data_IF_340382083202
#
_entry.id   IF_340382083202
#
_cell.length_a   1.000
_cell.length_b   1.000
_cell.length_c   1.000
_cell.angle_alpha   90.00
_cell.angle_beta   90.00
_cell.angle_gamma   90.00
#
_symmetry.space_group_name_H-M   'P 1'
#
loop_
_entity.id
_entity.type
_entity.pdbx_description
1 polymer ?
#
# COMPACT_ATOMS: atom_id res chain seq x y z
N UNK A 1 -12.19 -0.03 -7.42
CA UNK A 1 -11.29 0.46 -6.85
C UNK A 1 -10.67 0.64 -5.65
N UNK A 2 -9.76 1.37 -4.99
CA UNK A 2 -8.80 1.00 -3.46
C UNK A 2 -9.42 2.18 -3.37
N UNK A 3 -10.13 3.50 -3.98
CA UNK A 3 -10.49 4.44 -2.99
C UNK A 3 -11.66 4.56 -2.16
N UNK A 4 -11.86 4.37 -0.37
CA UNK A 4 -12.88 4.32 -0.05
C UNK A 4 -14.00 4.83 -0.12
N UNK A 5 -13.39 6.24 0.13
CA UNK A 5 -14.67 7.33 -0.23
C UNK A 5 -15.22 7.78 -1.53
N UNK A 6 -14.55 7.03 -2.35
CA UNK A 6 -15.15 6.90 -4.02
C UNK A 6 -16.14 5.70 -4.03
N UNK A 7 -16.22 4.57 -3.46
CA UNK A 7 -16.38 3.50 -3.07
C UNK A 7 -17.90 3.60 -2.47
N UNK A 8 -17.54 4.17 -1.29
CA UNK A 8 -18.93 4.35 -0.49
C UNK A 8 -20.18 5.49 -1.07
N UNK A 9 -19.52 6.52 -2.10
CA UNK A 9 -20.41 7.53 -2.52
C UNK A 9 -20.69 7.11 -3.97
N UNK A 10 -20.28 5.73 -4.51
CA UNK A 10 -21.04 5.59 -5.95
C UNK A 10 -21.69 4.03 -5.54
N UNK A 11 -21.29 3.14 -4.57
CA UNK A 11 -21.86 1.65 -4.50
C UNK A 11 -22.61 1.47 -3.36
N UNK A 12 -24.09 0.88 -4.41
CA UNK A 12 -24.65 0.59 -3.12
C UNK A 12 -25.23 -1.19 -2.26
N UNK A 13 -24.14 -1.92 -3.14
CA UNK A 13 -23.67 -3.20 -2.92
C UNK A 13 -22.22 -3.19 -3.03
N UNK A 14 -21.62 -4.15 -2.42
CA UNK A 14 -20.65 -4.91 -2.07
C UNK A 14 -20.08 -6.36 -2.19
N UNK A 15 -19.20 -6.40 -2.90
CA UNK A 15 -18.31 -8.01 -3.05
C UNK A 15 -17.12 -7.85 -2.29
N UNK A 16 -17.34 -8.76 -1.19
CA UNK A 16 -15.46 -9.10 -0.70
C UNK A 16 -15.62 -10.56 -0.41
N UNK A 17 -14.01 -10.85 -1.21
CA UNK A 17 -13.75 -11.76 -1.86
C UNK A 17 -12.43 -11.99 -0.54
N UNK A 18 -12.82 -13.11 0.16
CA UNK A 18 -11.59 -13.19 1.58
C UNK A 18 -11.85 -15.11 1.43
N UNK A 19 -10.35 -15.02 2.00
CA UNK A 19 -10.66 -16.60 2.03
C UNK A 19 -11.39 -17.82 1.63
N UNK A 20 -10.73 -17.46 -0.05
CA UNK A 20 -11.52 -18.24 -1.15
C UNK A 20 -13.32 -18.01 -1.36
N UNK A 21 -13.82 -17.55 -0.40
CA UNK A 21 -15.45 -16.96 -0.42
C UNK A 21 -15.67 -15.52 -0.50
N UNK A 22 -16.97 -15.58 -1.23
CA UNK A 22 -17.69 -14.39 -1.74
C UNK A 22 -18.03 -13.85 -0.71
N UNK A 23 -18.34 -13.12 -0.20
CA UNK A 23 -19.19 -12.66 0.64
C UNK A 23 -19.89 -11.11 0.21
N UNK A 24 -21.16 -11.18 -0.02
CA UNK A 24 -22.07 -10.39 -1.31
C UNK A 24 -23.11 -9.50 0.04
N UNK A 25 -22.82 -8.32 -0.10
CA UNK A 25 -23.44 -6.95 0.90
C UNK A 25 -24.07 -6.73 0.50
N UNK A 26 -25.48 -6.05 0.47
CA UNK A 26 -26.18 -5.26 -0.20
C UNK A 26 -25.83 -3.96 0.41
N UNK A 27 -24.86 -3.34 0.90
CA UNK A 27 -24.47 -2.05 1.77
C UNK A 27 -23.38 -1.43 0.88
N UNK A 28 -22.90 -0.36 1.32
CA UNK A 28 -21.19 0.55 0.79
C UNK A 28 -20.87 -0.04 0.85
N UNK A 29 -19.27 0.12 1.02
CA UNK A 29 -17.84 0.05 0.90
C UNK A 29 -17.53 -0.58 2.35
N UNK A 30 -17.65 0.33 3.00
CA UNK A 30 -17.22 0.82 4.74
C UNK A 30 -18.57 -0.43 5.44
N UNK A 31 -20.00 0.25 5.36
CA UNK A 31 -20.83 -0.59 6.13
C UNK A 31 -20.25 -2.28 5.58
N UNK A 32 -19.94 -2.23 4.30
CA UNK A 32 -20.08 -4.35 3.96
C UNK A 32 -18.80 -4.46 5.19
N UNK A 33 -17.93 -3.77 5.11
CA UNK A 33 -16.60 -4.13 5.57
C UNK A 33 -17.19 -4.58 7.20
N UNK A 34 -17.36 -3.70 8.06
CA UNK A 34 -18.23 -3.40 9.67
C UNK A 34 -18.66 -4.83 9.61
N UNK A 35 -19.89 -4.87 8.60
CA UNK A 35 -20.91 -6.17 8.58
C UNK A 35 -20.37 -7.68 8.61
N UNK A 36 -19.43 -7.55 7.91
CA UNK A 36 -18.29 -8.73 7.44
C UNK A 36 -17.84 -8.97 9.08
N UNK A 37 -16.75 -7.73 9.70
CA UNK A 37 -16.35 -8.16 11.04
C UNK A 37 -17.35 -8.49 11.87
N UNK A 38 -18.09 -7.63 12.22
CA UNK A 38 -19.07 -8.70 13.15
C UNK A 38 -19.42 -9.74 12.97
N UNK A 39 -19.77 -10.51 11.44
CA UNK A 39 -20.05 -11.40 11.41
C UNK A 39 -19.16 -12.27 12.09
N UNK A 40 -17.68 -11.70 11.68
CA UNK A 40 -16.64 -13.24 11.94
C UNK A 40 -16.63 -13.20 13.56
N UNK A 41 -16.20 -11.48 14.42
CA UNK A 41 -16.74 -12.13 15.76
C UNK A 41 -17.57 -12.98 16.47
N UNK A 42 -19.23 -12.92 15.65
CA UNK A 42 -19.80 -13.44 16.16
C UNK A 42 -19.73 -15.02 15.72
N UNK A 43 -18.99 -15.24 14.58
CA UNK A 43 -18.59 -16.73 14.20
C UNK A 43 -17.18 -17.24 15.10
N UNK A 44 -16.64 -16.42 15.48
CA UNK A 44 -15.24 -16.66 16.49
C UNK A 44 -16.36 -17.61 17.94
N UNK A 45 -17.26 -16.51 18.09
CA UNK A 45 -17.96 -16.76 19.81
C UNK A 45 -18.43 -18.17 19.15
N UNK A 46 -19.05 -17.98 18.53
CA UNK A 46 -19.93 -19.46 18.09
C UNK A 46 -19.34 -20.94 17.85
N UNK A 47 -17.60 -20.51 17.20
CA UNK A 47 -16.65 -21.47 16.93
C UNK A 47 -16.05 -21.91 18.63
N UNK A 48 -16.08 -20.54 19.53
CA UNK A 48 -15.32 -21.18 20.97
C UNK A 48 -16.44 -21.72 21.95
N UNK A 49 -17.68 -21.77 21.12
CA UNK A 49 -18.85 -22.11 21.90
C UNK A 49 -19.07 -23.72 21.31
N UNK A 50 -18.65 -24.13 20.33
CA UNK A 50 -18.81 -25.53 19.42
C UNK A 50 -17.51 -25.98 20.04
N UNK A 51 -16.15 -25.53 20.37
CA UNK A 51 -15.20 -26.24 20.77
C UNK A 51 -15.15 -26.63 22.32
N UNK A 52 -15.58 -25.81 23.14
CA UNK A 52 -15.66 -26.38 24.47
C UNK A 52 -17.09 -27.17 24.52
N UNK A 53 -18.20 -27.63 23.86
CA UNK A 53 -19.09 -28.48 23.85
C UNK A 53 -18.20 -29.98 23.21
N UNK A 54 -17.12 -30.07 21.92
CA UNK A 54 -16.73 -30.97 21.23
C UNK A 54 -15.70 -30.93 22.79
N UNK A 55 -15.08 -29.96 23.69
CA UNK A 55 -14.03 -30.73 24.73
C UNK A 55 -14.90 -31.67 25.47
N UNK A 56 -16.15 -31.21 26.01
CA UNK A 56 -16.89 -31.21 27.44
C UNK A 56 -17.33 -33.08 26.70
N UNK A 57 -17.85 -33.58 25.43
CA UNK A 57 -18.54 -34.65 25.22
C UNK A 57 -16.69 -35.26 24.86
N UNK A 58 -15.71 -34.78 24.17
CA UNK A 58 -14.48 -36.05 24.51
C UNK A 58 -13.98 -36.55 25.78
N UNK A 59 -14.45 -35.00 26.72
CA UNK A 59 -13.80 -35.52 27.87
C UNK A 59 -14.76 -36.81 28.65
N UNK A 60 -15.92 -36.57 28.35
CA UNK A 60 -17.30 -37.49 29.05
C UNK A 60 -16.87 -38.95 27.96
N UNK A 61 -16.72 -39.20 26.91
CA UNK A 61 -16.08 -40.21 26.24
C UNK A 61 -15.13 -40.37 26.77
N UNK A 62 -13.98 -40.32 26.87
CA UNK A 62 -12.48 -40.70 27.30
C UNK A 62 -12.82 -41.48 28.80
N UNK A 63 -13.73 -40.39 29.51
CA UNK A 63 -14.20 -41.01 31.12
C UNK A 63 -14.98 -42.85 30.83
N UNK A 64 -15.72 -42.46 30.24
CA UNK A 64 -16.91 -43.81 29.63
C UNK A 64 -16.10 -44.88 29.18
N UNK A 65 -15.18 -44.51 28.20
CA UNK A 65 -14.25 -45.56 27.58
C UNK A 65 -13.48 -46.24 28.57
N UNK A 66 -12.31 -45.47 29.56
CA UNK A 66 -11.96 -45.79 30.42
C UNK A 66 -12.28 -46.80 31.68
N UNK A 67 -13.55 -46.48 32.13
CA UNK A 67 -14.39 -47.05 33.52
C UNK A 67 -14.77 -48.50 32.44
N UNK A 68 -15.76 -48.36 31.41
CA UNK A 68 -15.77 -49.50 30.07
C UNK A 68 -14.77 -50.65 30.78
N UNK A 69 -13.57 -50.57 30.35
CA UNK A 69 -12.03 -51.25 30.68
C UNK A 69 -11.71 -51.66 31.85
N UNK A 70 -11.91 -50.75 32.60
CA UNK A 70 -11.42 -51.13 34.47
C UNK A 70 -12.34 -51.96 35.29
N UNK A 71 -13.99 -51.40 34.63
CA UNK A 71 -14.71 -52.71 35.16
C UNK A 71 -15.62 -53.62 34.50
N UNK A 72 -14.51 -53.74 33.04
CA UNK A 72 -15.47 -55.31 32.05
C UNK A 72 -16.75 -54.76 31.97
N UNK A 73 -17.22 -53.77 31.79
CA UNK A 73 -18.49 -52.93 30.96
C UNK A 73 -18.97 -52.57 29.41
N UNK A 74 -19.37 -53.54 28.97
CA UNK A 74 -19.70 -53.28 27.63
C UNK A 74 -20.90 -52.47 27.30
N UNK A 75 -21.77 -52.10 28.27
CA UNK A 75 -22.57 -50.63 27.94
C UNK A 75 -21.98 -49.28 27.91
N UNK A 76 -20.66 -49.31 28.91
CA UNK A 76 -19.99 -48.21 28.97
C UNK A 76 -19.12 -47.65 28.11
N UNK A 77 -18.59 -49.20 27.14
CA UNK A 77 -17.78 -49.22 25.91
C UNK A 77 -18.70 -48.81 24.97
N UNK A 78 -19.57 -48.96 24.75
CA UNK A 78 -20.54 -48.95 24.20
C UNK A 78 -21.16 -47.40 23.94
N UNK A 79 -21.58 -46.94 24.87
CA UNK A 79 -21.96 -44.94 25.59
C UNK A 79 -20.80 -44.65 24.86
N UNK A 80 -19.64 -44.68 25.17
CA UNK A 80 -18.64 -44.18 24.72
C UNK A 80 -18.11 -43.95 23.68
N UNK A 81 -18.60 -45.50 22.57
CA UNK A 81 -17.92 -45.06 20.94
C UNK A 81 -18.88 -44.63 20.48
N UNK A 82 -20.48 -44.45 21.00
CA UNK A 82 -21.73 -43.40 20.79
C UNK A 82 -21.30 -41.64 20.64
N UNK A 83 -20.29 -41.56 21.70
CA UNK A 83 -20.29 -40.23 22.77
C UNK A 83 -18.45 -39.68 21.38
N UNK A 84 -18.07 -40.15 21.24
CA UNK A 84 -17.00 -40.66 19.91
C UNK A 84 -17.44 -39.99 18.57
N UNK A 85 -18.41 -41.07 18.15
CA UNK A 85 -19.41 -40.46 16.48
C UNK A 85 -20.00 -39.40 17.00
N UNK A 86 -20.34 -39.19 18.03
CA UNK A 86 -20.77 -37.32 18.74
C UNK A 86 -19.95 -36.13 18.19
N UNK A 87 -18.79 -36.70 18.67
CA UNK A 87 -17.74 -35.52 18.40
C UNK A 87 -17.54 -35.35 17.21
N UNK A 88 -16.88 -36.58 16.47
CA UNK A 88 -16.82 -36.73 15.26
C UNK A 88 -17.71 -35.80 14.02
N UNK A 89 -19.40 -35.74 14.62
CA UNK A 89 -20.52 -35.51 13.70
C UNK A 89 -20.15 -33.22 14.17
N UNK A 90 -20.04 -33.49 15.36
CA UNK A 90 -19.70 -31.70 16.21
C UNK A 90 -18.37 -30.99 15.50
N UNK A 91 -17.46 -31.85 15.16
CA UNK A 91 -16.14 -31.13 14.24
C UNK A 91 -16.54 -31.36 13.29
N UNK A 92 -16.81 -32.11 12.26
CA UNK A 92 -17.53 -31.99 10.53
C UNK A 92 -18.87 -30.44 10.90
N UNK A 93 -19.55 -30.41 11.63
CA UNK A 93 -20.76 -28.99 11.87
C UNK A 93 -19.88 -27.94 12.33
N UNK A 94 -18.50 -27.67 12.54
CA UNK A 94 -18.04 -26.97 13.39
C UNK A 94 -17.94 -25.17 12.42
N UNK A 95 -18.22 -24.51 13.24
CA UNK A 95 -18.16 -23.33 12.25
C UNK A 95 -16.84 -23.14 11.88
N UNK A 96 -16.34 -22.84 10.52
CA UNK A 96 -14.42 -22.68 10.42
C UNK A 96 -14.57 -21.10 10.26
N UNK A 97 -13.30 -21.17 10.87
CA UNK A 97 -13.20 -19.23 11.41
C UNK A 97 -12.31 -19.08 10.05
N UNK A 98 -12.20 -17.86 9.69
CA UNK A 98 -11.75 -16.80 8.52
C UNK A 98 -10.29 -16.95 8.75
N UNK A 99 -9.04 -17.23 8.14
CA UNK A 99 -7.82 -16.90 9.33
C UNK A 99 -7.48 -15.95 8.81
N UNK A 100 -8.39 -14.70 8.77
CA UNK A 100 -8.12 -13.62 8.15
C UNK A 100 -6.38 -13.45 7.37
N UNK A 101 -6.08 -12.37 7.11
CA UNK A 101 -4.89 -11.94 6.71
C UNK A 101 -3.81 -12.00 7.87
N UNK A 102 -2.83 -13.71 7.40
CA UNK A 102 -1.85 -13.94 8.38
C UNK A 102 -0.70 -12.71 9.10
N UNK A 103 -0.91 -11.35 8.14
CA UNK A 103 -0.21 -10.56 7.97
C UNK A 103 -0.27 -9.74 9.11
N UNK A 104 0.20 -8.94 10.26
CA UNK A 104 0.36 -7.61 10.49
C UNK A 104 1.17 -6.53 10.28
N UNK A 105 0.91 -5.53 9.49
CA UNK A 105 2.13 -4.34 9.09
C UNK A 105 2.47 -3.76 10.81
N UNK A 106 3.52 -3.86 11.22
CA UNK A 106 4.21 -3.25 12.50
C UNK A 106 5.58 -2.85 11.27
N UNK A 107 5.02 -1.52 11.99
CA UNK A 107 6.77 -0.63 12.04
C UNK A 107 7.26 -0.14 13.45
N UNK A 108 8.62 -0.86 13.51
CA UNK A 108 9.34 -0.20 14.83
C UNK A 108 10.80 1.10 14.16
N UNK A 109 10.62 1.94 15.02
CA UNK A 109 11.74 2.89 14.96
C UNK A 109 11.91 3.05 15.96
N UNK A 110 13.44 3.67 16.49
CA UNK A 110 14.16 4.13 17.31
C UNK A 110 13.72 5.87 17.63
N UNK A 111 13.40 5.87 18.95
CA UNK A 111 12.91 7.88 18.80
C UNK A 111 14.52 8.18 19.09
N UNK A 112 15.31 9.29 18.14
CA UNK A 112 16.20 9.87 18.86
C UNK A 112 16.41 10.75 19.46
N UNK A 113 16.15 11.38 20.88
CA UNK A 113 16.34 12.35 21.63
C UNK A 113 17.65 13.33 20.87
N UNK A 114 16.82 14.16 20.04
CA UNK A 114 17.46 14.91 19.38
C UNK A 114 16.82 16.38 19.04
N UNK A 115 17.24 17.44 19.45
CA UNK A 115 16.19 18.67 18.64
C UNK A 115 15.45 18.32 17.57
N UNK A 116 16.48 17.90 16.49
CA UNK A 116 16.26 17.89 14.93
C UNK A 116 16.99 16.33 14.81
N UNK A 117 16.11 15.67 13.49
CA UNK A 117 16.49 14.71 12.74
C UNK A 117 17.33 15.24 11.36
N UNK A 118 16.22 16.49 10.91
CA UNK A 118 16.56 17.25 9.66
C UNK A 118 16.24 18.30 9.64
N UNK A 119 16.86 19.37 9.02
CA UNK A 119 16.85 20.65 8.99
C UNK A 119 17.38 21.12 7.53
N UNK A 120 16.05 21.90 6.88
CA UNK A 120 16.24 22.58 5.62
C UNK A 120 16.44 24.00 5.81
N UNK A 121 16.79 24.73 5.07
CA UNK A 121 16.98 26.42 4.85
C UNK A 121 17.31 26.86 3.68
N UNK A 122 16.57 27.45 3.34
CA UNK A 122 16.55 28.22 1.83
C UNK A 122 16.68 27.05 0.56
N UNK A 123 16.29 25.86 0.38
CA UNK A 123 16.34 24.84 0.16
C UNK A 123 15.55 24.91 -1.73
N UNK A 124 16.26 25.14 -2.49
CA UNK A 124 15.47 24.82 -4.00
C UNK A 124 15.37 23.55 -4.26
N UNK A 125 14.72 22.89 -4.63
CA UNK A 125 14.63 21.58 -5.15
C UNK A 125 14.30 21.35 -6.73
N UNK A 126 15.27 20.77 -7.57
CA UNK A 126 15.46 20.65 -9.12
C UNK A 126 14.45 19.56 -9.34
N UNK A 127 14.36 18.42 -10.21
CA UNK A 127 13.50 17.72 -10.66
C UNK A 127 14.45 16.93 -11.51
N UNK A 128 15.99 17.07 -11.26
CA UNK A 128 17.11 15.96 -11.71
C UNK A 128 18.16 17.52 -11.94
N UNK A 129 20.03 17.10 -11.18
CA UNK A 129 20.43 18.27 -11.27
C UNK A 129 21.06 18.71 -12.45
N UNK A 130 21.45 19.91 -12.18
CA UNK A 130 21.28 20.96 -12.87
C UNK A 130 19.94 21.41 -13.89
N UNK A 131 18.72 21.03 -13.56
CA UNK A 131 17.72 21.29 -13.64
C UNK A 131 16.82 23.00 -13.03
N UNK A 132 16.30 24.15 -13.83
CA UNK A 132 15.60 24.79 -12.41
C UNK A 132 15.11 23.81 -11.31
N UNK A 133 14.86 24.34 -10.44
CA UNK A 133 14.19 24.80 -9.31
C UNK A 133 12.43 24.10 -9.34
N UNK A 134 12.16 23.34 -8.96
CA UNK A 134 10.56 23.07 -8.94
C UNK A 134 9.68 24.31 -7.74
N UNK A 135 10.79 23.95 -6.96
CA UNK A 135 9.71 25.39 -5.83
C UNK A 135 10.92 25.47 -4.52
N UNK A 136 10.76 26.27 -3.59
CA UNK A 136 12.05 26.49 -2.74
C UNK A 136 11.44 26.56 -1.83
N UNK A 137 11.85 26.40 -0.47
CA UNK A 137 11.75 26.40 0.66
C UNK A 137 12.59 27.26 1.63
N UNK A 138 11.69 28.03 2.48
CA UNK A 138 12.62 29.12 3.55
C UNK A 138 13.45 28.41 4.50
N UNK A 139 12.56 27.66 5.27
CA UNK A 139 12.76 26.83 6.03
C UNK A 139 11.83 25.63 6.59
N UNK A 140 12.23 24.27 6.83
CA UNK A 140 11.71 23.60 7.17
C UNK A 140 12.58 22.69 8.36
N UNK A 141 11.73 22.14 9.17
CA UNK A 141 12.92 21.33 10.15
C UNK A 141 11.97 20.00 10.79
N UNK A 142 12.28 18.94 10.79
CA UNK A 142 12.02 17.51 11.27
C UNK A 142 12.34 17.25 12.60
N UNK A 143 11.57 16.96 13.80
CA UNK A 143 12.39 15.74 14.77
C UNK A 143 11.35 14.71 15.30
N UNK A 144 11.57 13.82 15.66
CA UNK A 144 11.45 12.41 16.54
C UNK A 144 10.09 12.82 16.96
N UNK A 145 8.91 11.84 16.77
CA UNK A 145 7.10 12.02 16.81
C UNK A 145 6.87 12.83 15.56
N UNK A 146 7.68 13.66 14.93
CA UNK A 146 7.29 14.21 13.34
C UNK A 146 6.62 13.19 12.52
N UNK A 147 5.01 13.49 12.07
CA UNK A 147 5.04 12.77 11.07
C UNK A 147 4.15 13.81 10.15
N UNK A 148 5.23 13.97 8.96
CA UNK A 148 4.91 15.34 7.66
C UNK A 148 4.08 14.75 7.04
N UNK A 149 3.10 14.99 5.99
CA UNK A 149 2.42 14.64 5.14
C UNK A 149 3.01 15.72 4.00
N UNK A 150 3.88 15.47 2.86
CA UNK A 150 4.03 16.29 2.15
C UNK A 150 2.91 16.31 1.17
N UNK A 151 2.27 17.43 0.76
CA UNK A 151 1.51 17.69 -0.12
C UNK A 151 1.44 18.39 -1.03
N UNK A 152 0.38 18.19 -2.50
CA UNK A 152 0.62 18.96 -3.61
C UNK A 152 -0.08 18.57 -5.32
N UNK A 153 0.27 19.73 -6.08
CA UNK A 153 -0.71 18.89 -7.21
C UNK A 153 0.54 18.11 -7.92
N UNK A 154 0.62 17.04 -8.98
CA UNK A 154 1.32 16.18 -9.61
C UNK A 154 1.93 16.86 -10.23
N UNK A 155 3.72 16.33 -10.16
CA UNK A 155 4.73 17.09 -10.67
C UNK A 155 5.14 18.17 -10.24
N UNK A 156 4.89 18.60 -8.85
CA UNK A 156 5.10 20.13 -8.00
C UNK A 156 6.19 19.70 -7.17
N UNK A 157 7.14 18.44 -7.15
CA UNK A 157 8.27 18.13 -6.53
C UNK A 157 8.10 17.37 -5.55
N UNK A 158 7.60 16.53 -4.91
CA UNK A 158 6.81 16.00 -3.69
C UNK A 158 8.09 14.59 -3.78
N UNK A 159 8.10 13.61 -4.68
CA UNK A 159 9.12 12.79 -4.23
C UNK A 159 10.27 12.99 -4.71
N UNK A 160 10.78 14.14 -5.34
CA UNK A 160 12.12 15.13 -5.94
C UNK A 160 12.95 15.21 -4.46
N UNK A 161 12.02 16.36 -3.58
CA UNK A 161 12.12 16.50 -2.22
C UNK A 161 12.47 15.46 -1.54
N UNK A 162 11.78 14.25 -1.02
CA UNK A 162 12.13 13.16 -0.53
C UNK A 162 13.55 12.24 -1.28
N UNK A 163 13.87 12.26 -2.49
CA UNK A 163 14.97 11.76 -3.12
C UNK A 163 16.56 12.45 -3.10
N UNK A 164 15.57 14.03 -3.09
CA UNK A 164 17.07 14.59 -2.76
C UNK A 164 17.73 14.60 -0.92
N UNK A 165 16.73 14.76 -0.26
CA UNK A 165 16.95 14.25 1.46
C UNK A 165 17.48 13.09 1.22
N UNK A 166 16.94 11.72 0.39
CA UNK A 166 17.81 10.23 0.67
C UNK A 166 19.12 10.32 -0.16
N UNK A 167 19.26 11.40 -1.21
CA UNK A 167 21.00 11.22 -1.35
C UNK A 167 21.70 12.10 -0.58
N UNK A 168 21.10 13.39 0.28
CA UNK A 168 22.20 13.35 0.84
C UNK A 168 22.36 12.73 2.36
N UNK A 169 21.38 12.01 2.70
CA UNK A 169 21.69 11.15 3.59
C UNK A 169 22.50 9.58 2.93
N UNK A 170 22.66 9.52 2.31
CA UNK A 170 23.74 8.88 1.34
C UNK A 170 25.19 9.18 0.97
N UNK A 171 25.37 10.31 1.76
CA UNK A 171 26.54 11.24 0.99
C UNK A 171 26.66 11.29 -0.48
N UNK A 172 25.84 10.91 -1.28
CA UNK A 172 25.98 11.29 -2.67
C UNK A 172 25.84 12.69 -2.77
N UNK A 173 25.02 13.87 -2.20
CA UNK A 173 25.05 15.20 -2.37
C UNK A 173 25.93 16.14 -1.08
N UNK A 174 26.85 16.64 -1.12
CA UNK A 174 27.18 17.71 -0.08
C UNK A 174 26.65 19.03 -0.09
N UNK A 175 25.00 19.26 1.09
CA UNK A 175 24.50 20.53 0.52
C UNK A 175 24.06 20.99 2.11
N UNK A 176 25.16 21.99 2.20
CA UNK A 176 24.96 22.73 3.50
C UNK A 176 23.69 23.10 3.96
N UNK A 177 22.78 23.34 3.17
CA UNK A 177 21.43 23.98 3.19
C UNK A 177 21.17 22.54 3.71
N UNK A 178 21.32 21.32 3.84
CA UNK A 178 20.47 20.20 4.29
C UNK A 178 21.45 19.97 5.28
N UNK A 179 21.26 19.77 6.65
CA UNK A 179 21.82 19.72 8.05
C UNK A 179 20.88 18.62 8.59
N UNK A 180 21.77 17.42 8.82
CA UNK A 180 20.92 15.97 9.30
C UNK A 180 22.11 15.53 10.88
N UNK A 181 21.06 14.94 11.49
CA UNK A 181 22.01 14.82 12.68
C UNK A 181 22.31 13.57 12.63
N UNK A 182 23.74 13.72 13.19
CA UNK A 182 24.73 12.56 12.65
C UNK A 182 24.00 10.71 12.91
N UNK A 183 23.43 10.62 14.57
CA UNK A 183 22.87 9.55 14.69
C UNK A 183 21.37 8.70 13.54
N UNK A 184 21.15 9.73 13.18
CA UNK A 184 19.84 9.77 12.28
C UNK A 184 19.97 8.32 11.19
N UNK A 185 19.24 7.08 11.42
CA UNK A 185 19.25 6.28 10.68
C UNK A 185 18.08 5.96 9.55
N UNK A 186 17.99 6.18 8.25
CA UNK A 186 17.06 6.76 7.85
C UNK A 186 16.78 5.54 6.70
N UNK A 187 15.41 5.21 6.48
CA UNK A 187 14.78 4.15 5.75
C UNK A 187 14.23 5.02 4.81
N UNK A 188 13.93 4.52 3.67
CA UNK A 188 13.18 5.10 2.57
C UNK A 188 12.54 3.88 1.67
N UNK A 189 11.24 4.62 1.84
CA UNK A 189 10.22 3.43 0.61
C UNK A 189 10.23 3.99 -0.81
N UNK A 190 10.84 3.24 -1.88
CA UNK A 190 10.43 3.90 -2.98
C UNK A 190 9.18 3.45 -3.66
N UNK A 191 8.48 4.90 -4.74
CA UNK A 191 7.22 4.17 -5.41
C UNK A 191 7.39 2.64 -6.21
N UNK A 192 8.56 2.60 -6.84
CA UNK A 192 9.41 1.74 -7.78
C UNK A 192 9.64 0.73 -7.52
N UNK A 193 10.24 0.09 -5.73
CA UNK A 193 10.22 -0.64 -4.88
C UNK A 193 11.70 -1.34 -5.03
N UNK A 194 12.42 -0.58 -6.20
CA UNK A 194 14.11 -0.82 -6.23
C UNK A 194 15.24 -0.72 -5.38
N UNK A 195 14.55 -0.96 -4.06
CA UNK A 195 15.58 -0.96 -3.19
C UNK A 195 15.76 -2.40 -2.91
N UNK A 196 14.48 -3.47 -3.42
CA UNK A 196 14.94 -5.03 -3.37
C UNK A 196 15.42 -5.45 -4.80
N UNK A 197 16.36 -6.04 -4.82
CA UNK A 197 16.77 -6.81 -5.77
C UNK A 197 16.18 -7.66 -6.67
N UNK A 198 15.51 -7.26 -7.75
CA UNK A 198 15.13 -8.50 -8.21
C UNK A 198 15.61 -10.06 -8.44
N UNK A 199 16.53 -10.29 -8.50
CA UNK A 199 17.47 -11.44 -8.97
C UNK A 199 18.10 -12.39 -7.37
N UNK A 200 17.67 -11.11 -6.46
CA UNK A 200 17.42 -12.19 -4.81
C UNK A 200 16.70 -12.93 -4.68
N UNK A 201 17.10 -14.19 -3.75
CA UNK A 201 16.01 -14.60 -2.78
C UNK A 201 15.58 -13.80 -1.74
N UNK A 202 14.00 -14.13 -1.85
CA UNK A 202 13.57 -13.39 -0.96
C UNK A 202 14.49 -13.41 1.13
N UNK A 203 14.93 -14.21 1.26
CA UNK A 203 16.01 -14.25 2.67
C UNK A 203 16.96 -13.38 2.38
N UNK A 204 17.71 -13.20 1.17
CA UNK A 204 18.98 -12.75 0.64
C UNK A 204 18.42 -10.95 0.72
N UNK A 205 17.74 -11.05 0.03
CA UNK A 205 17.02 -9.33 -0.14
C UNK A 205 16.78 -8.64 0.86
N UNK A 206 16.36 -8.96 2.08
CA UNK A 206 16.63 -8.78 3.55
C UNK A 206 17.71 -8.92 4.16
N UNK A 207 18.71 -8.87 3.44
CA UNK A 207 20.15 -8.81 4.43
C UNK A 207 20.55 -7.63 4.57
N UNK A 208 20.72 -6.59 3.72
CA UNK A 208 20.64 -5.13 3.88
C UNK A 208 19.94 -4.60 5.26
N UNK A 209 18.73 -5.36 5.57
CA UNK A 209 18.10 -4.44 7.24
C UNK A 209 18.16 -5.50 8.08
N UNK A 210 18.42 -6.70 8.20
CA UNK A 210 18.60 -7.23 9.42
C UNK A 210 19.81 -8.68 8.77
N UNK A 211 21.22 -8.46 9.40
CA UNK A 211 22.37 -9.59 9.44
C UNK A 211 21.85 -10.89 9.61
N UNK A 212 20.84 -10.78 10.48
CA UNK A 212 20.87 -12.39 11.01
C UNK A 212 19.99 -13.18 10.36
N UNK A 213 20.16 -14.07 9.45
CA UNK A 213 19.56 -14.86 8.81
C UNK A 213 18.08 -15.51 9.55
N UNK A 214 18.31 -15.74 11.21
CA UNK A 214 17.27 -16.35 11.63
C UNK A 214 16.55 -15.62 11.90
N UNK A 215 16.62 -14.16 12.68
CA UNK A 215 15.39 -13.09 12.40
C UNK A 215 14.94 -12.54 10.93
N UNK A 216 15.34 -12.85 9.85
CA UNK A 216 14.68 -12.51 8.47
C UNK A 216 14.11 -13.64 8.58
N UNK A 217 14.52 -14.91 8.84
CA UNK A 217 13.70 -15.87 7.91
C UNK A 217 12.40 -16.15 9.54
N UNK A 218 12.27 -15.65 10.26
CA UNK A 218 10.79 -15.55 11.38
C UNK A 218 10.12 -14.20 11.02
N UNK A 219 11.09 -12.75 10.60
CA UNK A 219 10.16 -12.49 10.08
C UNK A 219 9.64 -12.41 8.95
N UNK A 220 9.64 -13.07 7.53
CA UNK A 220 9.26 -13.88 6.47
C UNK A 220 8.28 -14.42 6.86
N UNK A 221 8.20 -15.37 7.57
CA UNK A 221 7.10 -16.23 8.41
C UNK A 221 6.00 -15.89 8.58
N UNK A 222 6.18 -14.76 9.65
CA UNK A 222 4.89 -13.88 10.21
C UNK A 222 4.16 -12.91 9.40
N UNK A 223 5.27 -12.21 7.90
CA UNK A 223 4.53 -12.00 6.87
C UNK A 223 3.87 -12.68 6.15
N UNK A 224 3.40 -13.87 6.02
CA UNK A 224 2.83 -14.90 5.44
C UNK A 224 3.95 -15.41 4.41
N UNK A 225 5.16 -15.17 4.15
CA UNK A 225 5.61 -16.20 3.08
C UNK A 225 6.22 -17.15 4.45
N UNK A 226 6.10 -18.38 3.72
CA UNK A 226 5.90 -19.95 4.34
C UNK A 226 7.99 -20.17 4.15
N UNK A 227 8.19 -20.76 4.29
CA UNK A 227 9.35 -21.60 4.29
C UNK A 227 10.31 -21.67 3.29
N UNK A 228 9.12 -22.57 2.53
CA UNK A 228 9.26 -23.07 0.98
C UNK A 228 9.28 -22.22 -0.06
N UNK A 229 8.75 -20.86 0.41
CA UNK A 229 8.82 -19.68 -0.74
C UNK A 229 10.54 -19.15 -0.53
N UNK A 230 10.93 -18.85 0.48
CA UNK A 230 12.44 -18.22 1.09
C UNK A 230 13.37 -17.84 0.15
N UNK A 231 13.78 -19.35 -1.05
CA UNK A 231 14.57 -19.04 -2.07
C UNK A 231 13.98 -18.60 -3.57
N UNK A 232 12.60 -18.37 -3.21
CA UNK A 232 11.89 -17.32 -4.33
C UNK A 232 12.64 -16.33 -4.81
N UNK A 233 12.59 -15.80 -5.96
CA UNK A 233 13.19 -14.80 -6.50
C UNK A 233 12.37 -13.46 -6.13
N UNK A 234 12.93 -11.96 -5.67
CA UNK A 234 11.67 -10.84 -5.52
C UNK A 234 11.23 -10.55 -7.11
N UNK A 235 11.79 -10.93 -8.01
CA UNK A 235 10.84 -10.61 -9.43
C UNK A 235 9.73 -11.61 -9.58
N UNK A 236 9.35 -12.32 -9.19
CA UNK A 236 8.79 -13.09 -9.09
C UNK A 236 7.42 -13.28 -8.06
N UNK A 237 7.41 -12.04 -7.40
CA UNK A 237 6.38 -11.21 -6.15
C UNK A 237 5.57 -10.73 -7.01
N UNK A 238 4.12 -10.96 -6.42
CA UNK A 238 3.42 -9.69 -6.97
C UNK A 238 3.45 -8.32 -6.64
N UNK A 239 3.19 -7.30 -6.85
CA UNK A 239 3.25 -5.56 -6.77
C UNK A 239 3.40 -6.04 -4.78
N UNK A 240 1.89 -6.29 -4.52
CA UNK A 240 1.52 -6.39 -2.86
C UNK A 240 2.39 -7.13 -2.39
N UNK A 241 3.10 -8.13 -2.74
CA UNK A 241 3.62 -9.25 -1.79
C UNK A 241 5.31 -8.58 -1.98
N UNK A 242 5.94 -8.09 -2.94
CA UNK A 242 6.83 -6.68 -3.16
C UNK A 242 6.82 -5.80 -2.03
N UNK A 243 6.14 -4.92 -2.04
CA UNK A 243 5.82 -4.24 -0.85
C UNK A 243 5.68 -4.67 0.40
N UNK A 244 5.29 -5.54 1.16
CA UNK A 244 5.08 -6.22 2.43
C UNK A 244 6.37 -6.82 2.48
N UNK A 245 7.40 -7.37 1.30
CA UNK A 245 8.95 -7.81 1.62
C UNK A 245 9.63 -6.64 2.04
N UNK A 246 9.29 -5.69 1.54
CA UNK A 246 9.89 -3.99 1.67
C UNK A 246 9.79 -3.82 3.61
N UNK A 247 8.06 -3.52 3.73
CA UNK A 247 8.15 -3.17 5.01
C UNK A 247 8.39 -4.43 5.86
N UNK A 248 8.21 -5.61 6.01
CA UNK A 248 9.39 -6.47 6.82
C UNK A 248 10.45 -5.60 7.15
N UNK A 249 11.69 -5.42 5.78
CA UNK A 249 12.81 -4.98 5.78
C UNK A 249 12.92 -3.47 6.39
N UNK A 250 12.17 -2.54 6.11
CA UNK A 250 11.99 -1.40 7.12
C UNK A 250 11.93 -1.70 8.84
N UNK A 251 10.97 -2.75 8.99
CA UNK A 251 10.44 -3.37 10.25
C UNK A 251 11.80 -3.93 11.23
N UNK A 252 12.45 -4.52 10.16
CA UNK A 252 14.11 -5.29 11.09
C UNK A 252 14.96 -4.02 11.17
N UNK A 253 15.01 -3.43 10.41
CA UNK A 253 16.34 -2.17 10.34
C UNK A 253 16.00 -1.20 11.82
N UNK A 254 14.65 -0.85 12.44
CA UNK A 254 14.69 -0.13 13.34
C UNK A 254 15.17 1.59 12.74
N UNK A 255 14.48 2.07 12.09
CA UNK A 255 15.20 3.26 11.77
C UNK A 255 14.32 4.62 12.45
N UNK A 256 15.48 5.44 12.77
CA UNK A 256 14.73 6.56 13.28
C UNK A 256 14.16 7.89 12.44
N UNK A 257 14.16 7.74 11.20
CA UNK A 257 13.80 8.54 9.95
C UNK A 257 12.79 7.62 8.89
N UNK A 258 11.90 7.81 8.40
CA UNK A 258 11.19 6.75 7.69
C UNK A 258 10.62 7.68 6.43
N UNK A 259 11.28 8.10 5.42
CA UNK A 259 10.43 8.32 4.05
C UNK A 259 9.70 7.30 3.32
N UNK A 260 8.37 7.62 2.95
CA UNK A 260 7.46 6.71 2.38
C UNK A 260 6.94 7.60 0.95
N UNK A 261 7.15 7.14 0.10
CA UNK A 261 7.06 7.47 -1.07
C UNK A 261 6.15 7.08 -2.09
N UNK A 262 4.19 7.74 -2.03
CA UNK A 262 3.24 6.55 -2.40
C UNK A 262 3.32 5.32 -1.86
N UNK A 263 3.57 4.74 -0.38
CA UNK A 263 3.39 3.60 0.08
C UNK A 263 1.93 2.89 -0.16
N UNK A 264 0.87 3.44 -0.47
CA UNK A 264 -0.40 3.02 -0.23
C UNK A 264 -0.91 2.38 -2.03
N UNK A 265 -0.10 2.61 -2.66
CA UNK A 265 -0.20 1.87 -4.34
C UNK A 265 0.25 0.46 -4.80
N UNK A 266 0.39 -0.44 -3.82
CA UNK A 266 0.25 -1.50 -3.61
C UNK A 266 -0.14 -2.28 -2.53
N UNK A 267 -0.75 -1.41 -1.60
CA UNK A 267 -1.63 -1.99 -0.45
C UNK A 267 -3.14 -2.16 -0.86
N UNK A 268 -3.52 -3.23 -0.16
CA UNK A 268 -5.15 -3.26 0.03
C UNK A 268 -5.60 -2.00 0.65
N UNK A 269 -7.19 -2.36 1.07
CA UNK A 269 -7.29 -1.71 2.02
C UNK A 269 -7.65 -1.96 3.74
N UNK A 270 -6.71 -3.18 4.01
CA UNK A 270 -6.39 -3.91 5.28
C UNK A 270 -4.52 -3.73 5.47
N UNK A 271 -4.05 -3.23 4.41
CA UNK A 271 -2.88 -3.23 4.55
C UNK A 271 -2.65 -1.22 4.89
N UNK A 272 -3.50 -0.38 4.55
CA UNK A 272 -3.62 0.94 3.91
C UNK A 272 -3.61 1.23 5.50
N UNK A 273 -4.89 0.65 6.33
CA UNK A 273 -5.58 0.69 7.34
C UNK A 273 -4.50 0.23 8.63
N UNK A 274 -3.67 -0.73 8.75
CA UNK A 274 -2.31 -1.12 9.61
C UNK A 274 -1.53 -0.59 9.21
N UNK A 275 -1.13 0.09 8.26
CA UNK A 275 -0.38 1.09 7.48
C UNK A 275 0.01 2.73 8.87
N UNK A 276 -1.37 2.90 8.59
CA UNK A 276 -1.98 4.39 9.07
C UNK A 276 -1.44 4.05 10.80
N UNK A 277 -2.18 3.16 11.19
CA UNK A 277 -2.12 2.40 13.11
C UNK A 277 -0.58 2.75 13.43
N UNK A 278 0.02 1.74 12.36
CA UNK A 278 1.39 1.71 12.75
C UNK A 278 2.41 3.07 12.55
N UNK A 279 1.89 3.99 11.38
CA UNK A 279 2.42 5.40 11.93
C UNK A 279 2.58 6.10 12.82
N UNK A 280 1.19 6.14 13.40
CA UNK A 280 0.75 6.87 14.03
C UNK A 280 2.00 6.09 16.14
N UNK A 281 2.08 4.90 15.79
CA UNK A 281 2.85 4.46 16.69
C UNK A 281 4.64 4.96 16.90
N UNK A 282 4.88 4.81 15.10
CA UNK A 282 6.34 5.44 15.06
C UNK A 282 6.75 6.15 15.72
N UNK A 283 7.83 5.82 16.48
CA UNK A 283 8.63 6.95 17.76
C UNK A 283 9.61 7.71 16.86
N UNK A 284 10.16 7.07 15.48
CA UNK A 284 11.08 8.34 15.01
C UNK A 284 10.05 9.14 14.27
N UNK A 285 10.67 9.92 13.21
CA UNK A 285 10.32 11.36 12.05
C UNK A 285 9.20 10.30 11.06
N UNK A 286 8.77 11.11 10.40
CA UNK A 286 8.40 10.48 9.02
C UNK A 286 8.18 11.26 8.21
N UNK A 287 8.00 11.36 6.75
CA UNK A 287 8.33 11.90 5.69
C UNK A 287 7.15 10.98 5.10
N UNK A 288 6.17 11.39 4.82
CA UNK A 288 4.74 10.94 3.14
C UNK A 288 4.55 11.45 2.56
N UNK A 289 5.01 10.66 1.48
CA UNK A 289 3.94 11.47 0.24
C UNK A 289 3.25 10.11 0.14
N UNK A 290 1.97 10.67 0.01
CA UNK A 290 0.75 10.42 -0.17
C UNK A 290 -0.30 11.00 -1.37
N UNK A 291 -1.21 9.97 -2.02
CA UNK A 291 -2.54 10.66 -2.45
C UNK A 291 -3.99 10.22 -1.82
N UNK A 292 -3.75 9.48 -0.26
CA UNK A 292 -4.45 9.05 0.27
C UNK A 292 -4.97 9.71 1.20
N UNK A 293 -6.11 10.54 0.62
CA UNK A 293 -6.34 11.86 2.51
C UNK A 293 -6.80 11.04 3.66
N UNK A 294 -7.43 9.64 3.21
CA UNK A 294 -7.29 8.70 5.00
C UNK A 294 -6.04 8.64 5.58
N UNK A 295 -4.92 7.84 5.07
CA UNK A 295 -4.33 7.87 5.51
C UNK A 295 -3.25 9.22 5.86
N UNK A 296 -3.08 10.17 5.55
CA UNK A 296 -2.73 11.65 5.63
C UNK A 296 -3.30 12.13 6.90
N UNK A 297 -4.85 12.51 7.35
CA UNK A 297 -5.17 12.93 8.23
C UNK A 297 -5.18 11.78 9.32
N UNK A 298 -5.35 10.51 9.21
CA UNK A 298 -4.75 9.65 10.22
C UNK A 298 -3.70 9.58 11.02
N UNK A 299 -2.91 9.39 9.86
CA UNK A 299 -1.43 9.20 10.70
C UNK A 299 -0.62 9.98 10.52
N UNK A 300 -0.39 11.48 10.13
CA UNK A 300 0.52 12.97 10.31
C UNK A 300 0.00 14.25 10.95
N UNK A 301 0.76 14.50 11.57
CA UNK A 301 0.66 15.52 12.62
C UNK A 301 1.06 16.93 12.26
N UNK A 302 1.52 16.88 11.15
CA UNK A 302 2.02 18.58 9.83
C UNK A 302 2.46 18.05 8.64
N UNK A 303 2.17 19.01 7.88
CA UNK A 303 1.62 19.14 6.33
C UNK A 303 2.84 19.71 5.92
N UNK A 304 2.85 19.62 4.64
CA UNK A 304 3.85 20.49 4.00
C UNK A 304 3.16 20.46 2.30
N UNK A 305 2.72 22.02 2.28
CA UNK A 305 2.03 22.27 1.38
C UNK A 305 2.72 22.98 0.01
N UNK A 306 3.08 22.13 -1.15
CA UNK A 306 4.19 22.49 -2.53
C UNK A 306 2.78 23.13 -3.05
N UNK A 307 2.91 24.71 -3.34
CA UNK A 307 1.93 25.60 -4.04
C UNK A 307 2.82 26.95 -4.83
N UNK A 308 2.80 26.81 -5.78
CA UNK A 308 2.61 28.07 -6.83
C UNK A 308 4.52 28.10 -6.48
N UNK A 309 5.32 27.12 -6.63
CA UNK A 309 7.02 27.36 -6.20
C UNK A 309 7.23 27.32 -4.94
N UNK A 310 6.57 27.36 -3.93
CA UNK A 310 7.00 27.55 -2.35
C UNK A 310 6.49 26.11 -1.65
N UNK A 311 7.10 25.83 -0.81
CA UNK A 311 6.46 25.25 0.44
C UNK A 311 6.63 25.76 1.63
N UNK A 312 5.32 25.81 2.28
CA UNK A 312 4.12 26.41 2.99
C UNK A 312 4.31 24.81 4.18
N UNK A 313 4.22 24.93 5.74
CA UNK A 313 3.91 24.46 6.42
C UNK A 313 2.90 24.73 7.27
N UNK A 314 1.82 23.61 7.08
CA UNK A 314 0.32 23.56 7.97
C UNK A 314 0.04 22.54 8.95
N UNK A 315 -1.09 22.55 9.72
CA UNK A 315 -1.31 21.43 10.89
C UNK A 315 -2.23 21.14 10.97
N UNK A 316 -3.49 22.04 10.28
CA UNK A 316 -5.10 21.66 10.02
C UNK A 316 -4.74 20.38 8.43
N UNK A 317 -5.00 19.10 8.16
CA UNK A 317 -4.99 18.25 6.83
C UNK A 317 -6.49 18.66 6.30
N UNK A 318 -7.70 18.94 6.94
CA UNK A 318 -9.03 19.60 6.08
C UNK A 318 -8.42 20.71 5.30
N UNK A 319 -7.66 21.78 6.04
CA UNK A 319 -7.47 22.94 5.59
C UNK A 319 -6.48 23.05 4.15
N UNK A 320 -5.72 21.95 4.46
CA UNK A 320 -4.84 21.89 3.10
C UNK A 320 -5.30 20.78 2.55
N UNK A 321 -6.86 20.24 2.22
CA UNK A 321 -7.54 19.69 1.24
C UNK A 321 -8.39 20.29 0.47
N UNK A 322 -8.74 21.43 1.42
CA UNK A 322 -9.33 22.09 0.62
C UNK A 322 -8.95 23.26 0.27
N UNK A 323 -7.67 23.82 0.23
CA UNK A 323 -6.70 24.49 -0.60
C UNK A 323 -6.53 23.81 -1.85
N UNK A 324 -6.46 22.79 -1.78
CA UNK A 324 -6.04 21.78 -2.99
C UNK A 324 -7.34 21.70 -3.68
N UNK A 325 -8.33 21.97 -3.11
CA UNK A 325 -9.62 21.59 -4.08
C UNK A 325 -10.10 23.17 -4.51
N UNK A 326 -9.83 23.93 -4.03
CA UNK A 326 -10.08 25.88 -4.72
C UNK A 326 -9.11 25.58 -5.79
N UNK A 327 -7.70 25.34 -5.54
CA UNK A 327 -7.19 25.66 -6.92
C UNK A 327 -7.39 24.22 -8.20
N UNK A 328 -8.57 23.66 -7.64
CA UNK A 328 -8.96 22.59 -8.85
C UNK A 328 -10.30 23.05 -9.27
N UNK A 329 -10.76 24.58 -9.07
CA UNK A 329 -11.78 25.16 -9.44
C UNK A 329 -12.43 24.89 -11.00
N UNK A 330 -13.40 25.22 -11.81
CA UNK A 330 -13.82 24.48 -12.88
C UNK A 330 -13.01 25.69 -13.72
N UNK A 331 -11.78 24.99 -14.53
CA UNK A 331 -11.24 25.88 -15.75
C UNK A 331 -12.56 25.96 -16.98
N UNK A 332 -13.23 27.80 -16.65
CA UNK A 332 -13.37 27.89 -18.25
C UNK A 332 -12.37 28.34 -18.68
N UNK A 333 -12.40 28.00 -20.21
CA UNK A 333 -11.23 28.64 -20.82
C UNK A 333 -11.50 29.75 -21.43
N UNK A 334 -10.89 30.50 -20.75
CA UNK A 334 -10.40 32.29 -20.55
C UNK A 334 -9.32 31.88 -21.92
N UNK A 335 -9.67 32.32 -23.35
CA UNK A 335 -8.64 32.70 -24.28
C UNK A 335 -7.98 33.78 -23.75
N UNK A 336 -6.59 33.54 -23.29
CA UNK A 336 -5.53 34.70 -23.32
C UNK A 336 -4.18 34.24 -23.78
N UNK A 337 -3.90 34.49 -25.12
CA UNK A 337 -2.47 34.27 -25.92
C UNK A 337 -1.08 34.38 -24.32
N UNK A 338 -0.32 33.72 -24.24
CA UNK A 338 0.94 34.22 -24.77
C UNK A 338 2.13 32.98 -23.53
N UNK A 339 2.93 32.02 -24.70
CA UNK A 339 4.40 32.07 -24.33
C UNK A 339 4.17 31.27 -23.25
N UNK A 340 4.64 29.47 -22.96
CA UNK A 340 5.62 29.10 -22.93
C UNK A 340 5.67 27.79 -23.19
N UNK A 341 5.63 27.18 -24.62
CA UNK A 341 5.71 25.55 -24.54
C UNK A 341 7.26 25.24 -24.15
N UNK A 342 7.43 24.44 -23.08
CA UNK A 342 8.83 23.42 -23.22
C UNK A 342 8.75 22.81 -24.20
N UNK A 343 10.07 21.91 -24.85
CA UNK A 343 9.21 21.53 -25.80
C UNK A 343 9.14 20.18 -25.54
N UNK A 344 7.85 19.47 -25.43
CA UNK A 344 7.56 17.88 -25.51
C UNK A 344 8.42 17.36 -26.98
N UNK A 345 9.01 16.44 -26.85
CA UNK A 345 10.11 15.65 -28.14
C UNK A 345 8.84 15.67 -29.37
N UNK A 346 8.76 16.44 -30.47
CA UNK A 346 8.18 15.78 -31.43
C UNK A 346 7.73 14.79 -31.96
N UNK A 347 8.35 13.29 -31.48
CA UNK A 347 8.35 12.24 -31.21
C UNK A 347 6.93 11.53 -30.61
N UNK A 348 6.98 12.21 -29.24
CA UNK A 348 5.94 12.20 -28.28
C UNK A 348 4.43 11.97 -28.75
N UNK A 349 4.41 13.44 -29.66
CA UNK A 349 3.25 13.73 -30.51
C UNK A 349 2.81 13.13 -31.26
N UNK A 350 3.68 12.59 -31.90
CA UNK A 350 3.36 11.85 -33.37
C UNK A 350 3.39 10.28 -33.01
N UNK A 351 3.43 9.79 -32.08
CA UNK A 351 3.35 9.12 -31.35
C UNK A 351 2.03 8.52 -30.92
N UNK A 352 1.52 9.58 -29.78
CA UNK A 352 0.27 9.61 -29.16
C UNK A 352 -1.04 9.63 -30.65
N UNK A 353 -0.94 10.38 -31.75
CA UNK A 353 -1.40 10.61 -32.68
C UNK A 353 -0.99 9.02 -33.58
N UNK A 354 -0.36 8.59 -33.48
CA UNK A 354 -0.63 7.29 -34.03
C UNK A 354 -1.20 6.01 -33.55
N UNK A 355 -1.48 5.98 -32.34
CA UNK A 355 -2.17 5.36 -31.55
C UNK A 355 -3.53 5.54 -31.47
N UNK A 356 -3.69 6.84 -32.11
CA UNK A 356 -4.97 7.43 -31.85
C UNK A 356 -5.95 6.70 -33.21
N UNK A 357 -5.09 7.03 -34.19
CA UNK A 357 -5.28 6.53 -35.88
C UNK A 357 -5.32 5.24 -35.70
N UNK A 358 -4.81 4.45 -34.99
CA UNK A 358 -4.74 2.94 -34.97
C UNK A 358 -6.06 2.34 -34.44
N UNK A 359 -6.47 3.23 -33.45
CA UNK A 359 -7.78 3.02 -32.23
C UNK A 359 -8.69 3.05 -33.44
N UNK A 360 -8.51 4.38 -33.97
CA UNK A 360 -10.47 4.60 -34.78
C UNK A 360 -10.26 3.35 -36.04
N UNK A 361 -9.44 3.25 -36.69
CA UNK A 361 -9.15 2.41 -37.19
C UNK A 361 -9.77 0.66 -37.42
N UNK A 362 -8.89 0.34 -36.07
CA UNK A 362 -9.56 -1.11 -35.44
C UNK A 362 -11.27 -1.06 -34.77
N UNK A 363 -11.42 -0.04 -34.65
CA UNK A 363 -13.18 0.75 -34.05
C UNK A 363 -13.85 0.44 -35.44
N UNK A 364 -13.69 1.07 -36.58
CA UNK A 364 -14.41 0.94 -37.70
C UNK A 364 -14.79 -0.33 -38.33
N UNK A 365 -13.00 -1.00 -38.67
CA UNK A 365 -13.13 -2.45 -38.73
C UNK A 365 -13.71 -3.56 -38.08
N UNK A 366 -14.06 -3.42 -36.75
CA UNK A 366 -15.23 -3.95 -35.90
C UNK A 366 -16.55 -3.95 -36.12
N UNK A 367 -17.06 -2.63 -36.71
CA UNK A 367 -18.13 -2.57 -37.08
C UNK A 367 -18.47 -3.78 -38.50
N UNK A 368 -19.85 -3.59 -38.52
CA UNK A 368 -20.79 -4.58 -39.55
C UNK A 368 -20.50 -3.78 -40.55
N UNK A 369 -20.12 -4.10 -41.73
CA UNK A 369 -19.87 -3.88 -43.44
C UNK A 369 -20.57 -2.78 -43.95
N UNK A 370 -21.98 -2.83 -43.42
CA UNK A 370 -22.70 -1.86 -43.64
C UNK A 370 -22.98 -0.20 -42.67
N UNK A 371 -22.00 -0.36 -42.19
CA UNK A 371 -21.40 0.42 -40.85
C UNK A 371 -20.18 1.25 -41.16
N UNK A 372 -18.98 0.46 -41.59
CA UNK A 372 -17.55 1.05 -42.15
C UNK A 372 -17.77 2.29 -42.97
N UNK A 373 -16.33 2.94 -42.68
CA UNK A 373 -16.22 4.53 -43.38
C UNK A 373 -14.71 4.14 -44.22
N UNK A 374 -14.61 3.54 -45.31
CA UNK A 374 -13.97 2.72 -45.90
C UNK A 374 -12.75 4.21 -47.06
N UNK A 375 -13.36 5.20 -47.21
CA UNK A 375 -13.01 6.49 -47.30
C UNK A 375 -11.91 7.15 -46.51
N UNK A 376 -12.79 7.21 -44.83
CA UNK A 376 -11.74 7.58 -43.71
C UNK A 376 -10.52 6.45 -43.20
N UNK A 377 -11.03 5.03 -43.80
CA UNK A 377 -9.82 4.23 -43.36
C UNK A 377 -8.87 4.11 -44.33
N UNK A 378 -9.32 4.80 -45.82
CA UNK A 378 -8.27 4.79 -46.25
C UNK A 378 -7.31 6.00 -46.02
N UNK A 379 -7.60 6.98 -45.38
CA UNK A 379 -7.65 8.56 -45.16
C UNK A 379 -6.27 8.16 -43.45
N UNK A 380 -7.25 7.13 -42.74
CA UNK A 380 -6.39 7.12 -41.66
C UNK A 380 -5.18 6.21 -42.16
N UNK A 381 -4.92 4.98 -43.01
CA UNK A 381 -4.05 4.39 -43.43
C UNK A 381 -2.86 5.76 -43.99
N UNK A 382 -3.21 6.41 -44.09
CA UNK A 382 -2.48 7.59 -45.37
C UNK A 382 -1.48 7.84 -44.34
N UNK A 383 -2.17 8.84 -43.64
CA UNK A 383 -1.71 9.60 -42.16
C UNK A 383 -0.98 7.99 -41.04
N UNK A 384 -1.33 7.31 -40.73
CA UNK A 384 -0.43 6.20 -40.46
C UNK A 384 1.24 5.92 -40.98
N UNK A 385 0.76 5.70 -42.14
CA UNK A 385 2.14 5.32 -43.02
C UNK A 385 2.92 6.79 -43.21
N UNK A 386 2.36 7.81 -42.80
CA UNK A 386 3.28 9.14 -42.95
C UNK A 386 4.00 9.74 -41.74
N UNK A 387 3.03 8.58 -40.63
CA UNK A 387 3.56 9.08 -39.09
C UNK A 387 4.99 8.14 -38.96
N UNK A 388 4.44 7.01 -39.17
CA UNK A 388 5.66 5.81 -39.32
C UNK A 388 6.59 5.98 -39.84
N UNK A 389 6.73 6.69 -40.68
CA UNK A 389 7.83 7.37 -41.79
C UNK A 389 8.65 8.49 -41.08
N UNK A 390 8.33 9.15 -40.23
CA UNK A 390 8.54 10.53 -39.34
C UNK A 390 8.85 9.70 -38.21
N UNK A 391 8.84 8.73 -37.55
CA UNK A 391 9.23 8.31 -35.87
C UNK A 391 10.61 7.23 -36.50
#
# INVERSE_FOLDING_TARGET
SHDRQLLDAVTNGSWILRDKTLHAFALPCTAARLALDAKDESDALRHKAEQKEIDRVTASARRLATWGKVYDNEDLSRKAKQMEKQVERLKETQTELTAGSPWTLTLRGDALRADRLLEMTHLGVPPAPGLPDLFTLDSARLKSGDRVAIVGRNGCGKSSLLKLIWRHFRDEIADERLKRHPRVSPGYYDQTLHQLPDDAALLDALEPFAPDPQTRKMALISAGFPWARHGQKVSTLSGGERSRLLFVGLTLARYSLLMLDEPTNHLDMEGKEALAETLQQFEGGVLLVSHDRQLISQSCNRFWLIEDGRLSEWHDAEAVFERLREDTGPVVPEASKAASKAPSSASDDLLERLVALETLLEEDLARKPKHQKPQLQAQWRKEIKVIEAQL
#
